data_IF_711963588788
#
_entry.id   IF_711963588788
#
_cell.length_a   1.000
_cell.length_b   1.000
_cell.length_c   1.000
_cell.angle_alpha   90.00
_cell.angle_beta   90.00
_cell.angle_gamma   90.00
#
_symmetry.space_group_name_H-M   'P 1'
#
loop_
_entity.id
_entity.type
_entity.pdbx_description
1 polymer ?
#
# COMPACT_ATOMS: atom_id res chain seq x y z
N UNK A 1 -6.33 -9.61 -1.79
CA UNK A 1 -5.16 -8.45 -2.75
C UNK A 1 -6.36 -8.19 -3.44
N UNK A 2 -5.60 -7.42 -4.62
CA UNK A 2 -6.49 -6.21 -5.41
C UNK A 2 -8.42 -5.92 -4.80
N UNK A 3 -8.48 -4.59 -4.35
CA UNK A 3 -9.43 -4.15 -3.53
C UNK A 3 -8.69 -4.25 -1.97
N UNK A 4 -7.68 -5.26 -1.50
CA UNK A 4 -7.51 -5.03 -0.17
C UNK A 4 -7.12 -4.03 0.40
N UNK A 5 -7.43 -3.61 1.78
CA UNK A 5 -6.88 -2.63 2.48
C UNK A 5 -5.50 -3.60 3.11
N UNK A 6 -4.69 -2.08 3.84
CA UNK A 6 -3.40 -2.43 4.43
C UNK A 6 -2.77 -1.62 5.03
N UNK A 7 -1.98 -1.79 5.71
CA UNK A 7 -1.14 -0.89 6.54
C UNK A 7 0.77 -1.03 6.28
N UNK A 8 1.06 0.65 5.89
CA UNK A 8 2.20 0.75 4.72
C UNK A 8 3.41 0.66 6.51
N UNK A 9 4.12 -0.24 6.09
CA UNK A 9 5.05 -0.24 7.24
C UNK A 9 6.33 0.13 7.05
N UNK A 10 6.31 0.24 5.61
CA UNK A 10 7.55 1.91 5.92
C UNK A 10 7.13 2.68 4.76
N UNK A 11 7.43 3.77 5.16
CA UNK A 11 7.30 5.38 4.15
C UNK A 11 7.75 4.77 3.21
N UNK A 12 6.28 4.64 1.74
CA UNK A 12 6.46 4.70 0.35
C UNK A 12 6.91 6.22 -0.12
N UNK A 13 8.30 5.84 -0.69
CA UNK A 13 8.52 7.23 -1.81
C UNK A 13 9.53 6.51 -3.00
N UNK A 14 8.53 5.99 -4.11
CA UNK A 14 7.65 5.61 -3.93
C UNK A 14 7.03 4.37 -3.63
N UNK A 15 8.49 3.35 -3.35
CA UNK A 15 7.78 2.16 -3.14
C UNK A 15 8.36 1.72 -1.80
N UNK A 16 7.95 0.74 -1.19
CA UNK A 16 8.41 0.04 -0.02
C UNK A 16 7.43 -1.01 0.31
N UNK A 17 7.19 -1.29 1.70
CA UNK A 17 6.74 -2.25 2.15
C UNK A 17 5.20 -2.40 3.14
N UNK A 18 4.05 -2.82 2.53
CA UNK A 18 3.25 -2.58 3.37
C UNK A 18 2.69 -4.16 3.90
N UNK A 19 1.64 -4.42 4.96
CA UNK A 19 1.28 -5.66 5.36
C UNK A 19 -0.31 -5.86 4.84
N UNK A 20 -0.86 -6.36 4.03
CA UNK A 20 -2.17 -6.91 4.03
C UNK A 20 -2.78 -8.44 4.35
N UNK A 21 -3.12 -8.39 5.75
CA UNK A 21 -3.76 -9.14 6.15
C UNK A 21 -2.45 -9.60 7.33
N UNK A 22 -1.47 -10.65 7.12
CA UNK A 22 -0.66 -11.51 7.79
C UNK A 22 0.92 -11.22 7.00
N UNK A 23 0.65 -10.67 5.58
CA UNK A 23 1.64 -10.89 4.08
C UNK A 23 1.61 -9.55 4.49
N UNK A 24 3.06 -9.42 4.32
CA UNK A 24 4.21 -8.42 3.87
C UNK A 24 4.79 -8.47 2.74
N UNK A 25 4.30 -7.34 1.50
CA UNK A 25 4.61 -7.53 0.41
C UNK A 25 5.45 -6.33 0.00
N UNK A 26 6.21 -6.33 -1.06
CA UNK A 26 6.57 -5.04 -1.41
C UNK A 26 5.40 -4.20 -2.34
N UNK A 27 5.28 -3.21 -2.39
CA UNK A 27 4.60 -2.03 -2.79
C UNK A 27 4.90 -1.22 -3.46
N UNK A 28 4.41 -0.34 -4.76
CA UNK A 28 4.56 1.04 -4.93
C UNK A 28 3.48 2.15 -4.91
N UNK A 29 3.61 3.06 -4.80
CA UNK A 29 2.42 4.30 -4.49
C UNK A 29 1.91 4.45 -5.88
N UNK A 30 1.24 4.92 -6.20
CA UNK A 30 0.80 5.68 -7.44
C UNK A 30 0.75 6.97 -7.33
N UNK A 31 0.62 7.95 -5.62
CA UNK A 31 0.81 9.06 -5.52
C UNK A 31 2.51 9.55 -4.61
N UNK A 32 3.22 8.66 -4.66
CA UNK A 32 4.47 8.83 -4.82
C UNK A 32 4.72 8.84 -2.85
N UNK A 33 3.85 9.83 -2.13
CA UNK A 33 4.12 9.51 -0.97
C UNK A 33 3.20 8.88 0.24
N UNK A 34 3.63 8.02 0.59
CA UNK A 34 2.58 7.77 1.69
C UNK A 34 3.48 7.43 3.03
N UNK A 35 2.78 7.39 4.55
CA UNK A 35 3.66 7.57 5.62
C UNK A 35 3.56 6.50 5.93
N UNK A 36 4.38 5.77 6.64
CA UNK A 36 4.25 4.52 7.60
C UNK A 36 3.32 4.90 9.00
N UNK A 37 2.15 3.30 8.53
CA UNK A 37 1.23 3.47 9.35
C UNK A 37 -0.47 4.23 8.98
N UNK A 38 0.21 4.64 7.92
CA UNK A 38 -1.15 5.23 6.91
C UNK A 38 -2.08 3.84 5.87
N UNK A 39 -3.45 3.82 6.06
CA UNK A 39 -4.37 2.82 5.38
C UNK A 39 -4.19 3.05 3.87
N UNK A 40 -3.94 1.80 3.18
CA UNK A 40 -3.60 1.55 1.35
C UNK A 40 -4.33 1.07 1.13
N UNK A 41 -4.97 1.28 0.12
CA UNK A 41 -6.13 -0.11 -0.75
C UNK A 41 -5.31 -0.62 -1.73
N UNK A 42 -4.63 -1.67 -2.46
CA UNK A 42 -4.18 -2.14 -3.58
C UNK A 42 -5.42 -1.93 -4.95
N UNK A 43 -4.41 -0.97 -5.93
CA UNK A 43 -5.49 -0.83 -6.95
C UNK A 43 -5.09 -0.93 -7.83
N UNK A 44 -3.67 -2.26 -8.43
CA UNK A 44 -3.54 -3.10 -9.05
C UNK A 44 -2.21 -4.41 -8.84
N UNK A 45 -2.41 -5.74 -9.10
CA UNK A 45 -0.64 -6.44 -9.00
C UNK A 45 -0.75 -6.52 -10.39
N UNK A 46 0.70 -6.38 -10.54
CA UNK A 46 1.51 -6.24 -11.74
C UNK A 46 3.14 -7.08 -11.20
N UNK A 47 2.54 -8.73 -11.93
CA UNK A 47 3.44 -9.71 -11.52
C UNK A 47 3.98 -9.61 -9.88
N UNK A 48 5.78 -8.90 -9.98
CA UNK A 48 5.63 -9.24 -8.04
C UNK A 48 5.81 -7.92 -7.65
N UNK A 49 4.89 -6.79 -8.12
CA UNK A 49 4.48 -5.56 -7.67
C UNK A 49 3.31 -5.40 -7.08
N UNK A 50 2.78 -4.62 -5.99
CA UNK A 50 1.58 -4.17 -6.21
C UNK A 50 1.37 -2.61 -5.99
N UNK A 51 0.54 -2.15 -6.93
CA UNK A 51 0.15 -0.77 -7.27
C UNK A 51 -0.74 -0.59 -5.97
N UNK A 52 -0.47 0.43 -5.22
CA UNK A 52 -1.54 0.81 -3.77
C UNK A 52 -1.65 2.87 -4.09
N UNK A 53 -3.00 2.73 -3.52
CA UNK A 53 -3.18 4.02 -3.02
C UNK A 53 -3.50 4.40 -1.48
N UNK A 54 -3.66 5.74 -0.96
CA UNK A 54 -3.52 5.97 0.12
C UNK A 54 -5.55 6.05 0.19
N UNK A 55 -5.61 5.36 1.37
CA UNK A 55 -7.51 5.42 1.72
C UNK A 55 -7.56 6.51 3.03
N UNK A 56 -8.43 7.10 2.61
CA UNK A 56 -8.48 8.46 3.01
C UNK A 56 -9.46 7.90 4.19
N UNK A 57 -9.22 8.31 5.98
CA UNK A 57 -9.78 7.91 6.88
C UNK A 57 -11.40 8.77 6.90
N UNK A 58 -12.72 7.82 6.28
CA UNK A 58 -13.95 8.37 6.73
C UNK A 58 -13.79 8.80 7.85
N UNK A 59 -13.93 10.16 8.66
CA UNK A 59 -14.45 11.16 9.40
C UNK A 59 -16.35 10.75 9.64
#
# INVERSE_FOLDING_TARGET
>A
MLGQTGEVLTTLRPAGRAQFGERVVDVVSEGGYIERGEQIEVLKVAGNRVVVQLVPSKR
#
